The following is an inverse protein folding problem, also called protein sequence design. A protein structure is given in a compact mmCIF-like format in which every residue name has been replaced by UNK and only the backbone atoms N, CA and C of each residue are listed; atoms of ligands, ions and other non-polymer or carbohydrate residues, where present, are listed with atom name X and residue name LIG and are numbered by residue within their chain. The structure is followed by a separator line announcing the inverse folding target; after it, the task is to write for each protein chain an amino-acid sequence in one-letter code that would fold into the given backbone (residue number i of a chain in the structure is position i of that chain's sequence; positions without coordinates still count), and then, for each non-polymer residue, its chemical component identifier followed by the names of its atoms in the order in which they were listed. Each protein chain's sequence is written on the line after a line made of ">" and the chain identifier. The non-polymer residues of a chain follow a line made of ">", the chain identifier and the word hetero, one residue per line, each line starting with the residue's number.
data_IF_675628138143
#
_entry.id   IF_675628138143
#
_cell.length_a   1.000
_cell.length_b   1.000
_cell.length_c   1.000
_cell.angle_alpha   90.00
_cell.angle_beta   90.00
_cell.angle_gamma   90.00
#
_symmetry.space_group_name_H-M   'P 1'
#
loop_
_entity.id
_entity.type
_entity.pdbx_description
1 polymer ?
#
# COMPACT_ATOMS: atom_id res chain seq x y z
N UNK A 1 5.39 21.35 9.41
CA UNK A 1 4.43 20.31 8.32
C UNK A 1 4.08 19.16 9.19
N UNK A 2 4.74 18.24 10.29
CA UNK A 2 4.33 17.12 11.01
C UNK A 2 2.36 17.37 11.40
N UNK A 3 1.99 18.31 12.36
CA UNK A 3 0.83 18.07 12.37
C UNK A 3 -0.10 18.34 11.67
N UNK A 4 0.08 18.89 10.18
CA UNK A 4 -1.03 18.67 9.02
C UNK A 4 -1.03 17.26 8.41
N UNK A 5 -0.33 16.62 8.72
CA UNK A 5 0.17 15.32 7.65
C UNK A 5 -0.62 14.36 8.82
N UNK A 6 -0.52 14.61 9.63
CA UNK A 6 -1.21 13.71 11.16
C UNK A 6 -2.30 14.07 11.01
N UNK A 7 -2.73 14.82 11.03
CA UNK A 7 -4.18 15.74 10.77
C UNK A 7 -4.96 14.77 9.75
N UNK A 8 -4.81 14.65 8.26
CA UNK A 8 -4.98 14.06 7.21
C UNK A 8 -5.09 12.99 7.57
N UNK A 9 -4.14 11.85 7.76
CA UNK A 9 -3.68 10.92 8.17
C UNK A 9 -5.03 9.95 9.41
N UNK A 10 -5.16 10.97 10.27
CA UNK A 10 -6.14 10.75 11.38
C UNK A 10 -8.06 11.05 10.58
N UNK A 11 -8.29 11.57 9.47
CA UNK A 11 -9.00 12.27 8.88
C UNK A 11 -9.54 10.70 7.80
N UNK A 12 -8.39 10.05 7.56
CA UNK A 12 -8.66 8.75 6.69
C UNK A 12 -9.16 7.44 7.07
N UNK A 13 -8.96 7.57 8.49
CA UNK A 13 -9.29 6.32 9.28
C UNK A 13 -8.56 5.15 8.90
N UNK A 14 -6.84 5.43 8.60
CA UNK A 14 -5.66 4.47 8.88
C UNK A 14 -5.35 4.18 9.96
N UNK A 15 -5.06 2.82 9.97
CA UNK A 15 -4.63 2.37 11.15
C UNK A 15 -3.09 2.59 11.20
N UNK A 16 -1.91 3.26 12.12
CA UNK A 16 -0.19 3.10 12.44
C UNK A 16 -0.01 1.91 12.43
N UNK A 17 0.85 1.27 11.80
CA UNK A 17 1.53 -0.05 12.02
C UNK A 17 1.79 -0.27 13.35
N UNK A 18 1.27 -1.24 14.05
CA UNK A 18 2.08 -1.46 15.11
C UNK A 18 3.10 -1.89 15.72
N UNK A 19 4.04 -1.06 16.94
CA UNK A 19 5.13 -1.60 16.93
C UNK A 19 5.00 -2.83 18.07
N UNK A 20 6.14 -3.66 18.07
CA UNK A 20 6.60 -5.16 18.92
C UNK A 20 7.67 -4.84 19.38
N UNK A 21 8.22 -5.77 20.19
CA UNK A 21 9.41 -6.15 20.70
C UNK A 21 10.62 -6.61 19.10
N UNK A 22 11.55 -5.44 19.34
CA UNK A 22 12.63 -6.38 18.16
C UNK A 22 13.11 -7.42 18.45
N UNK A 23 13.11 -7.91 19.65
CA UNK A 23 13.39 -9.19 20.27
C UNK A 23 12.43 -9.82 21.15
N UNK A 24 11.84 -10.84 19.78
CA UNK A 24 10.65 -11.76 20.39
C UNK A 24 11.30 -12.02 22.28
N UNK A 25 10.33 -12.29 23.16
CA UNK A 25 10.57 -12.76 24.60
C UNK A 25 11.79 -12.46 25.37
N UNK A 26 12.07 -10.85 25.31
CA UNK A 26 13.40 -10.08 25.65
C UNK A 26 12.10 -9.18 26.43
N UNK A 27 11.87 -8.71 27.84
CA UNK A 27 11.16 -7.90 27.86
C UNK A 27 11.58 -6.62 28.32
N UNK A 28 12.91 -5.99 27.98
CA UNK A 28 13.75 -5.33 28.05
C UNK A 28 14.04 -4.39 26.37
N UNK A 29 13.33 -5.18 25.68
CA UNK A 29 13.56 -5.35 24.10
C UNK A 29 13.18 -3.69 23.49
N UNK A 30 13.75 -3.05 22.89
CA UNK A 30 13.04 -1.82 22.49
C UNK A 30 12.23 -2.49 21.48
N UNK A 31 11.26 -1.30 21.12
CA UNK A 31 9.92 -1.11 20.40
C UNK A 31 10.29 -0.85 18.85
N UNK A 32 10.49 -1.48 17.63
CA UNK A 32 10.41 -1.40 16.82
C UNK A 32 9.19 -1.67 15.66
N UNK A 33 8.49 -0.75 14.61
CA UNK A 33 8.01 -1.52 13.68
C UNK A 33 8.69 -2.53 12.85
N UNK A 34 7.31 -3.78 13.03
CA UNK A 34 8.50 -4.52 12.07
C UNK A 34 7.38 -4.71 10.68
N UNK A 35 7.84 -5.12 9.60
CA UNK A 35 7.71 -5.25 8.39
C UNK A 35 7.68 -6.64 7.71
N UNK A 36 7.12 -7.06 8.00
CA UNK A 36 6.83 -8.42 7.90
C UNK A 36 7.00 -9.23 5.85
N UNK A 37 7.73 -9.91 5.57
CA UNK A 37 7.95 -10.05 4.30
C UNK A 37 8.26 -8.49 3.15
N UNK A 38 8.53 -7.60 4.37
CA UNK A 38 8.47 -6.32 3.48
C UNK A 38 9.52 -5.92 2.66
N UNK A 39 10.53 -6.67 2.89
CA UNK A 39 12.07 -7.02 2.11
C UNK A 39 12.57 -5.87 2.32
N UNK A 40 13.09 -4.72 1.29
CA UNK A 40 13.99 -3.31 1.69
C UNK A 40 13.51 -2.44 2.19
N UNK A 41 11.67 -2.62 2.35
CA UNK A 41 10.80 -1.45 3.11
C UNK A 41 11.23 -1.38 4.24
N UNK A 42 11.47 -1.93 5.01
CA UNK A 42 12.30 -1.75 6.51
C UNK A 42 13.00 -0.70 6.11
N UNK A 43 14.37 -1.36 5.85
CA UNK A 43 15.69 -0.14 5.73
C UNK A 43 15.64 0.89 5.10
N UNK A 44 14.36 1.12 3.73
CA UNK A 44 14.47 2.27 3.33
C UNK A 44 13.89 3.11 4.34
N UNK A 45 13.02 3.01 5.11
CA UNK A 45 12.39 3.51 6.34
C UNK A 45 13.39 3.65 7.23
N UNK A 46 14.07 2.96 8.05
CA UNK A 46 15.38 3.23 8.76
C UNK A 46 16.16 4.21 7.99
N UNK A 47 16.59 3.98 7.67
CA UNK A 47 17.38 4.35 6.51
C UNK A 47 16.93 6.43 6.70
N UNK A 48 15.83 6.54 6.13
CA UNK A 48 14.81 7.36 6.13
C UNK A 48 14.55 8.50 7.48
N UNK A 49 14.33 7.86 8.14
CA UNK A 49 14.15 8.40 9.46
C UNK A 49 15.68 8.57 10.25
N UNK A 50 16.88 7.83 9.71
CA UNK A 50 18.19 8.02 10.27
C UNK A 50 18.85 9.61 9.64
N UNK A 51 18.00 9.66 8.18
CA UNK A 51 18.90 10.91 7.57
C UNK A 51 17.92 12.15 7.62
N UNK A 52 16.88 11.96 8.48
CA UNK A 52 15.38 12.73 8.29
C UNK A 52 14.84 13.22 6.96
N UNK A 53 14.93 11.96 6.32
CA UNK A 53 14.20 12.29 5.17
C UNK A 53 12.74 11.94 5.17
N UNK A 54 11.97 12.60 4.93
CA UNK A 54 10.92 12.62 5.49
C UNK A 54 9.91 11.40 4.39
N UNK A 55 9.37 10.13 4.70
CA UNK A 55 8.85 8.94 4.38
C UNK A 55 7.88 8.18 4.91
N UNK A 56 6.93 7.81 3.85
CA UNK A 56 6.01 7.33 4.85
C UNK A 56 5.73 5.75 3.89
N UNK A 57 5.51 4.60 4.59
CA UNK A 57 5.01 3.71 4.25
C UNK A 57 3.47 3.10 4.11
N UNK A 58 3.28 2.88 2.86
CA UNK A 58 2.00 2.17 3.16
C UNK A 58 1.44 0.97 2.61
N UNK A 59 1.38 0.16 3.39
CA UNK A 59 1.33 -1.35 3.52
C UNK A 59 -0.45 -1.98 3.30
N UNK A 60 -0.63 -2.49 2.96
CA UNK A 60 -1.77 -3.96 2.61
C UNK A 60 -1.28 -4.91 3.01
N UNK A 61 -1.93 -5.89 3.91
CA UNK A 61 -2.03 -7.02 4.30
C UNK A 61 -2.50 -8.17 3.93
N UNK A 62 -2.56 -9.00 2.73
CA UNK A 62 -3.10 -9.81 1.47
C UNK A 62 -2.74 -11.12 1.83
N UNK A 63 -3.92 -11.65 1.41
CA UNK A 63 -3.78 -13.33 1.19
C UNK A 63 -3.27 -13.51 -0.19
N UNK A 64 -2.62 -14.26 -0.20
CA UNK A 64 -1.80 -15.46 -1.65
C UNK A 64 -2.95 -15.68 -2.75
N UNK A 65 -2.50 -14.91 -3.81
CA UNK A 65 -3.37 -15.65 -4.99
C UNK A 65 -3.83 -14.14 -6.09
N UNK A 66 -4.86 -13.95 -6.49
CA UNK A 66 -5.59 -12.76 -7.01
C UNK A 66 -5.16 -11.45 -6.45
N UNK A 67 -4.16 -10.83 -6.11
CA UNK A 67 -4.19 -9.41 -5.86
C UNK A 67 -4.35 -8.30 -6.72
N UNK A 68 -4.65 -8.42 -7.74
CA UNK A 68 -5.24 -7.13 -8.56
C UNK A 68 -6.10 -6.07 -7.29
N UNK A 69 -7.62 -6.67 -6.82
CA UNK A 69 -8.52 -5.67 -6.17
C UNK A 69 -7.81 -4.93 -5.12
N UNK A 70 -6.55 -5.64 -4.48
CA UNK A 70 -5.97 -5.02 -3.55
C UNK A 70 -4.74 -4.19 -3.66
N UNK A 71 -4.35 -4.33 -4.89
CA UNK A 71 -3.04 -3.82 -5.51
C UNK A 71 -3.89 -1.97 -5.60
N UNK A 72 -5.21 -2.15 -6.53
CA UNK A 72 -6.03 -1.38 -6.63
C UNK A 72 -6.35 -0.54 -5.20
N UNK A 73 -6.88 -1.35 -4.14
CA UNK A 73 -7.28 -0.31 -3.28
C UNK A 73 -6.12 0.32 -2.65
N UNK A 74 -4.97 -0.41 -2.77
CA UNK A 74 -4.09 0.11 -2.13
C UNK A 74 -3.16 1.72 -2.79
N UNK A 75 -3.37 1.82 -3.88
CA UNK A 75 -3.52 3.11 -5.40
C UNK A 75 -4.72 3.96 -4.63
N UNK A 76 -5.88 3.61 -4.85
CA UNK A 76 -6.87 4.37 -3.93
C UNK A 76 -6.78 5.11 -2.72
N UNK A 77 -6.52 4.42 -1.97
CA UNK A 77 -5.79 4.43 -0.70
C UNK A 77 -4.39 5.98 -0.77
N UNK A 78 -3.56 5.93 -1.55
CA UNK A 78 -2.42 6.78 -1.69
C UNK A 78 -3.39 7.80 -2.40
N UNK A 79 -4.20 8.07 -3.73
CA UNK A 79 -4.65 8.49 -4.14
C UNK A 79 -5.62 9.61 -3.13
N UNK A 80 -5.99 9.19 -2.46
CA UNK A 80 -7.56 9.56 -0.99
C UNK A 80 -6.20 10.63 -0.34
N UNK A 81 -5.01 10.15 -0.06
CA UNK A 81 -3.72 10.39 0.77
C UNK A 81 -3.34 12.18 0.08
N UNK A 82 -3.07 11.78 -1.23
CA UNK A 82 -1.92 12.30 -2.16
C UNK A 82 -2.98 13.53 -3.27
N UNK A 83 -3.85 13.05 -3.45
CA UNK A 83 -5.11 13.33 -4.59
C UNK A 83 -4.01 13.60 -5.96
N UNK A 84 -3.47 12.56 -6.27
CA UNK A 84 -2.21 12.51 -6.91
C UNK A 84 -3.29 12.43 -8.54
N UNK A 85 -4.58 11.95 -8.60
CA UNK A 85 -4.93 12.25 -9.76
C UNK A 85 -6.10 12.81 -9.12
N UNK A 86 -7.13 13.81 -9.97
CA UNK A 86 -8.40 14.24 -9.65
C UNK A 86 -9.54 13.29 -10.23
N UNK A 87 -10.18 13.42 -9.37
CA UNK A 87 -11.46 12.88 -9.98
C UNK A 87 -12.02 12.93 -11.62
N UNK A 88 -12.50 12.89 -12.60
CA UNK A 88 -12.62 13.41 -13.53
C UNK A 88 -13.97 13.49 -13.72
N UNK A 89 -14.09 14.41 -13.17
CA UNK A 89 -16.22 14.87 -12.94
C UNK A 89 -16.64 15.70 -13.78
N UNK A 90 -16.89 15.26 -15.03
CA UNK A 90 -18.03 15.80 -15.95
C UNK A 90 -19.01 14.90 -16.15
N UNK A 91 -19.35 14.12 -15.07
CA UNK A 91 -20.74 13.02 -15.19
C UNK A 91 -20.15 12.18 -13.76
N UNK A 92 -21.36 12.68 -13.42
CA UNK A 92 -21.56 11.30 -11.63
C UNK A 92 -21.89 9.75 -11.86
N UNK A 93 -22.23 10.10 -13.24
CA UNK A 93 -22.66 7.91 -13.42
C UNK A 93 -21.53 7.36 -13.72
N UNK A 94 -20.49 8.28 -13.95
CA UNK A 94 -19.11 7.00 -14.54
C UNK A 94 -18.49 6.85 -12.99
N UNK A 95 -18.51 5.47 -12.70
CA UNK A 95 -18.14 4.85 -12.03
C UNK A 95 -16.62 4.04 -12.55
N UNK A 96 -15.91 4.71 -13.08
CA UNK A 96 -14.44 4.18 -14.10
C UNK A 96 -13.86 5.30 -13.05
N UNK A 97 -13.04 4.55 -12.41
CA UNK A 97 -11.83 4.45 -11.53
C UNK A 97 -10.50 5.08 -12.72
N UNK A 98 -9.93 6.18 -12.69
CA UNK A 98 -9.09 5.88 -14.04
C UNK A 98 -7.75 5.29 -14.08
N UNK A 99 -7.85 4.59 -13.31
CA UNK A 99 -6.42 3.49 -13.23
C UNK A 99 -6.81 2.51 -14.51
N UNK A 100 -5.44 2.60 -14.78
CA UNK A 100 -5.32 1.91 -16.50
C UNK A 100 -4.71 0.44 -16.20
N UNK A 101 -4.88 -1.03 -16.29
CA UNK A 101 -4.48 -1.94 -15.70
C UNK A 101 -2.77 -2.13 -16.76
N UNK A 102 -1.50 -2.34 -16.32
CA UNK A 102 -0.39 -2.88 -17.03
C UNK A 102 -1.18 -3.64 -18.44
N UNK A 103 -0.41 -3.78 -19.44
CA UNK A 103 -0.71 -4.87 -20.29
C UNK A 103 0.11 -5.86 -20.03
N UNK A 104 1.03 -6.06 -19.01
CA UNK A 104 1.54 -7.22 -18.38
C UNK A 104 0.48 -8.31 -16.92
N UNK A 105 -0.60 -7.27 -17.14
CA UNK A 105 -1.29 -8.13 -15.80
C UNK A 105 -2.19 -9.11 -16.88
N UNK A 106 -2.52 -9.23 -17.99
CA UNK A 106 -3.47 -9.67 -19.10
C UNK A 106 -3.63 -11.58 -18.89
N UNK A 107 -1.54 -11.65 -18.60
CA UNK A 107 -1.81 -13.28 -18.72
C UNK A 107 -0.95 -13.09 -17.38
N UNK A 108 -1.65 -12.95 -16.18
CA UNK A 108 -0.60 -13.33 -14.80
C UNK A 108 -0.79 -14.71 -14.21
N UNK A 109 -1.65 -15.37 -15.23
CA UNK A 109 -2.13 -16.56 -14.78
C UNK A 109 -1.75 -17.69 -16.18
N UNK A 110 -1.21 -16.88 -17.22
CA UNK A 110 -0.62 -17.10 -18.10
C UNK A 110 -2.34 -17.24 -19.50
N UNK A 111 -1.79 -17.93 -20.84
CA UNK A 111 -2.56 -17.94 -21.54
C UNK A 111 -3.43 -19.33 -21.59
N UNK A 112 -5.22 -19.16 -20.87
CA UNK A 112 -6.01 -19.94 -20.52
C UNK A 112 -5.48 -21.27 -22.10
N UNK A 113 -6.54 -22.38 -20.61
CA UNK A 113 -6.56 -23.38 -21.78
C UNK A 113 -6.90 -23.18 -23.16
N UNK A 114 -5.78 -23.93 -24.17
CA UNK A 114 -6.26 -23.41 -25.70
C UNK A 114 -7.92 -23.89 -26.07
N UNK A 115 -8.45 -23.06 -27.02
CA UNK A 115 -9.79 -23.57 -27.29
C UNK A 115 -10.22 -25.00 -27.68
N UNK A 116 -9.05 -25.68 -28.06
CA UNK A 116 -9.28 -26.75 -28.77
C UNK A 116 -9.51 -27.91 -27.79
N UNK A 117 -9.24 -27.54 -26.75
CA UNK A 117 -9.23 -28.50 -25.57
C UNK A 117 -10.60 -28.66 -25.44
N UNK A 118 -12.15 -27.78 -25.31
CA UNK A 118 -13.26 -28.09 -25.09
C UNK A 118 -14.28 -28.50 -26.81
#
# INVERSE_FOLDING_TARGET
>A
MQKSVQNKIQSLNWEEVEKTPCIPEIDDSEFCVRVPGGGITKLLYDEGCSKEIPIAILLKIVSEGDNIPDALGLVEYLNEWLQIIKPHCEDPTAFSLPWKMPSSWRLLFGSGLPPALF
#
